data_IF_233480060389
#
_entry.id   IF_233480060389
#
_cell.length_a   1.000
_cell.length_b   1.000
_cell.length_c   1.000
_cell.angle_alpha   90.00
_cell.angle_beta   90.00
_cell.angle_gamma   90.00
#
_symmetry.space_group_name_H-M   'P 1'
#
loop_
_entity.id
_entity.type
_entity.pdbx_description
1 polymer ?
#
# COMPACT_ATOMS: atom_id res chain seq x y z
N UNK A 1 7.36 -3.52 -12.89
CA UNK A 1 6.85 -2.46 -12.76
C UNK A 1 5.43 -2.29 -12.87
N UNK A 2 4.89 -3.35 -11.76
CA UNK A 2 3.25 -4.03 -11.73
C UNK A 2 2.52 -3.69 -10.75
N UNK A 3 3.29 -3.37 -9.73
CA UNK A 3 3.09 -2.93 -8.35
C UNK A 3 2.21 -1.37 -8.65
N UNK A 4 2.45 -0.45 -9.22
CA UNK A 4 1.13 0.70 -8.61
C UNK A 4 0.22 0.48 -9.61
N UNK A 5 0.18 0.15 -11.10
CA UNK A 5 -0.66 -0.34 -11.60
C UNK A 5 -1.72 -0.80 -10.59
N UNK A 6 -1.38 -2.14 -10.20
CA UNK A 6 -2.55 -3.15 -9.48
C UNK A 6 -3.18 -1.87 -8.74
N UNK A 7 -2.21 -1.62 -7.94
CA UNK A 7 -2.83 -1.30 -6.30
C UNK A 7 -3.97 0.22 -6.89
N UNK A 8 -3.07 0.68 -8.23
CA UNK A 8 -4.31 1.60 -8.93
C UNK A 8 -6.00 1.13 -9.20
N UNK A 9 -5.64 -0.08 -9.85
CA UNK A 9 -7.02 -0.31 -10.61
C UNK A 9 -7.69 -1.14 -9.09
N UNK A 10 -6.81 -1.55 -8.06
CA UNK A 10 -7.77 -2.07 -7.09
C UNK A 10 -8.57 -1.28 -5.88
N UNK A 11 -7.78 0.14 -5.87
CA UNK A 11 -8.54 0.89 -5.80
C UNK A 11 -9.77 1.57 -6.30
N UNK A 12 -9.74 1.97 -7.42
CA UNK A 12 -10.79 2.25 -8.31
C UNK A 12 -11.84 1.20 -8.19
N UNK A 13 -11.79 0.07 -8.40
CA UNK A 13 -12.98 -0.99 -7.74
C UNK A 13 -13.40 -0.79 -6.85
N UNK A 14 -12.21 -0.98 -5.88
CA UNK A 14 -13.09 -0.80 -4.25
C UNK A 14 -14.21 0.07 -4.11
N UNK A 15 -13.92 1.55 -4.81
CA UNK A 15 -14.08 3.09 -4.85
C UNK A 15 -15.52 2.73 -5.56
N UNK A 16 -15.99 1.74 -6.73
CA UNK A 16 -16.92 1.71 -7.56
C UNK A 16 -18.07 1.03 -6.62
N UNK A 17 -17.03 -0.04 -5.93
CA UNK A 17 -18.03 -1.49 -5.27
C UNK A 17 -18.53 -0.04 -4.30
N UNK A 18 -18.50 0.08 -3.46
CA UNK A 18 -18.09 0.90 -2.56
C UNK A 18 -19.87 1.96 -2.92
N UNK A 19 -20.08 3.06 -3.65
CA UNK A 19 -20.85 3.61 -4.43
C UNK A 19 -21.79 2.87 -4.83
N UNK A 20 -21.51 1.75 -5.81
CA UNK A 20 -22.73 0.84 -5.82
C UNK A 20 -23.15 0.49 -4.50
N UNK A 21 -22.79 0.05 -3.19
CA UNK A 21 -23.51 -0.73 -2.29
C UNK A 21 -23.71 0.35 -1.39
N UNK A 22 -23.49 1.77 -1.61
CA UNK A 22 -23.82 2.78 -0.27
C UNK A 22 -23.55 2.76 0.46
N UNK A 23 -22.23 2.71 0.65
CA UNK A 23 -20.90 2.33 1.52
C UNK A 23 -20.10 3.43 1.69
N UNK A 24 -19.41 4.08 2.68
CA UNK A 24 -18.87 5.13 3.29
C UNK A 24 -17.53 4.47 3.13
N UNK A 25 -16.88 4.46 2.26
CA UNK A 25 -15.46 4.22 2.18
C UNK A 25 -13.83 4.96 1.56
N UNK A 26 -13.14 5.48 2.89
CA UNK A 26 -11.93 6.13 2.49
C UNK A 26 -10.49 5.18 2.49
N UNK A 27 -9.91 5.74 1.54
CA UNK A 27 -8.95 5.17 1.31
C UNK A 27 -7.41 5.84 1.82
N UNK A 28 -6.43 5.28 2.10
CA UNK A 28 -5.45 6.00 2.54
C UNK A 28 -3.83 5.51 1.53
N UNK A 29 -3.08 6.62 0.92
CA UNK A 29 -2.16 6.06 0.28
C UNK A 29 -0.89 6.23 0.74
N UNK A 30 -0.50 5.20 1.61
CA UNK A 30 0.71 6.06 2.31
C UNK A 30 2.04 5.59 0.90
N UNK A 31 2.98 5.90 1.03
CA UNK A 31 4.22 5.71 0.47
C UNK A 31 5.71 4.92 1.39
N UNK A 32 6.69 5.13 1.58
CA UNK A 32 7.43 4.33 2.93
C UNK A 32 7.05 4.21 3.70
N UNK A 33 6.60 3.12 4.51
CA UNK A 33 6.30 2.47 5.75
C UNK A 33 7.54 2.03 6.67
N UNK A 34 8.28 2.84 7.16
CA UNK A 34 9.40 2.69 8.34
C UNK A 34 8.75 2.76 9.87
N UNK A 35 9.30 1.70 10.61
CA UNK A 35 9.03 1.98 11.81
C UNK A 35 9.93 0.74 12.61
N UNK A 36 9.14 0.05 13.67
CA UNK A 36 9.32 -1.02 14.77
C UNK A 36 8.80 -1.87 14.01
N UNK A 37 9.22 -2.72 13.10
CA UNK A 37 8.51 -4.22 12.87
C UNK A 37 8.12 -5.60 13.56
N UNK A 38 6.78 -5.62 13.51
CA UNK A 38 6.14 -6.36 14.54
C UNK A 38 6.81 -8.29 13.88
N UNK A 39 6.84 -8.11 12.18
CA UNK A 39 7.21 -9.52 11.75
C UNK A 39 8.54 -9.42 11.76
N UNK A 40 9.47 -10.78 11.66
CA UNK A 40 10.74 -11.58 11.62
C UNK A 40 11.39 -10.89 10.30
N UNK A 41 10.57 -10.61 9.42
CA UNK A 41 10.83 -10.13 7.80
C UNK A 41 10.91 -8.77 7.41
N UNK A 42 12.13 -8.56 6.60
CA UNK A 42 12.16 -6.91 6.62
C UNK A 42 11.05 -6.65 5.30
N UNK A 43 10.24 -5.83 5.62
CA UNK A 43 9.25 -5.62 4.43
C UNK A 43 9.82 -5.02 2.97
N UNK A 44 9.25 -4.42 2.45
CA UNK A 44 10.10 -3.75 0.76
C UNK A 44 10.54 -2.26 1.04
N UNK A 45 9.39 -1.12 1.73
CA UNK A 45 10.16 -0.31 2.06
C UNK A 45 11.42 -0.02 3.19
N UNK A 46 11.64 -1.27 3.98
CA UNK A 46 12.60 -0.95 4.88
C UNK A 46 14.02 -1.21 4.50
N UNK A 47 13.70 -2.68 3.12
CA UNK A 47 14.41 -3.18 2.35
C UNK A 47 15.22 -1.92 1.70
N UNK A 48 14.56 -1.19 0.80
CA UNK A 48 15.16 -0.11 -0.03
C UNK A 48 15.94 0.65 1.19
N UNK A 49 15.47 1.15 1.92
CA UNK A 49 16.42 1.93 3.51
C UNK A 49 17.88 0.82 3.63
N UNK A 50 17.93 -0.16 4.01
CA UNK A 50 18.94 -0.80 4.34
C UNK A 50 19.42 -0.95 2.93
N UNK A 51 19.48 -1.08 1.88
CA UNK A 51 20.16 -0.84 0.35
C UNK A 51 20.76 0.81 0.32
N UNK A 52 19.71 1.34 0.76
CA UNK A 52 20.57 2.89 0.85
C UNK A 52 21.87 2.88 1.40
N UNK A 53 21.59 2.54 2.78
CA UNK A 53 22.55 2.98 3.81
C UNK A 53 23.63 2.25 3.77
N UNK A 54 23.44 1.18 2.97
CA UNK A 54 24.89 -0.02 3.02
C UNK A 54 25.47 0.15 1.96
#
# INVERSE_FOLDING_TARGET
NWYCLSKTLAEKRALECAKERGLELVTVCPTFNLGPMLQNSVNASSLFLVKLLR
#
